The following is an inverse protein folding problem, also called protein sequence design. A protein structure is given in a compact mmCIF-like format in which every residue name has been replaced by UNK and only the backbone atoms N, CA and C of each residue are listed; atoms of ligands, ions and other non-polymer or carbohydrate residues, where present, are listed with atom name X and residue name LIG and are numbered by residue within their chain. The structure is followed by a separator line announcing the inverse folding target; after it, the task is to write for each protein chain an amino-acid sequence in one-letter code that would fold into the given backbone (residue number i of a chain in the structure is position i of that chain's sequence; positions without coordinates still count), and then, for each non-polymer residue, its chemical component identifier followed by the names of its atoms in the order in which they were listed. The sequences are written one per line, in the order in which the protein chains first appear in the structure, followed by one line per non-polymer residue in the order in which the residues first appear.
data_IF_866023272431
#
_entry.id   IF_866023272431
#
_cell.length_a   1.000
_cell.length_b   1.000
_cell.length_c   1.000
_cell.angle_alpha   90.00
_cell.angle_beta   90.00
_cell.angle_gamma   90.00
#
_symmetry.space_group_name_H-M   'P 1'
#
loop_
_entity.id
_entity.type
_entity.pdbx_description
1 polymer ?
#
# COMPACT_ATOMS: atom_id res chain seq x y z
N UNK A 1 0.80 -28.68 8.11
CA UNK A 1 1.03 -27.28 8.33
C UNK A 1 -0.17 -26.77 7.06
N UNK A 2 -0.71 -25.48 6.94
CA UNK A 2 -1.55 -24.69 5.99
C UNK A 2 -0.93 -23.73 5.18
N UNK A 3 -1.30 -23.87 3.95
CA UNK A 3 -0.01 -22.52 3.68
C UNK A 3 -1.17 -21.20 3.72
N UNK A 4 -0.72 -20.06 3.82
CA UNK A 4 -1.57 -19.00 3.63
C UNK A 4 -2.02 -18.62 2.28
N UNK A 5 -2.96 -18.42 1.52
CA UNK A 5 -3.44 -18.34 0.11
C UNK A 5 -4.54 -17.11 0.11
N UNK A 6 -4.00 -16.23 -0.51
CA UNK A 6 -5.22 -15.08 -1.37
C UNK A 6 -6.89 -15.58 -0.86
N UNK A 7 -7.65 -15.24 -0.36
CA UNK A 7 -7.90 -13.53 -0.04
C UNK A 7 -7.23 -12.98 1.48
N UNK A 8 -6.31 -14.15 1.44
CA UNK A 8 -5.96 -13.66 3.13
C UNK A 8 -4.85 -12.19 3.43
N UNK A 9 -5.17 -11.03 2.94
CA UNK A 9 -4.76 -10.03 2.30
C UNK A 9 -5.21 -8.67 2.72
N UNK A 10 -5.06 -7.98 3.69
CA UNK A 10 -5.59 -6.44 3.59
C UNK A 10 -4.54 -5.46 3.14
N UNK A 11 -4.93 -4.70 2.46
CA UNK A 11 -4.34 -3.29 2.51
C UNK A 11 -5.18 -1.77 2.57
N UNK A 12 -4.03 -1.13 3.46
CA UNK A 12 -4.76 0.15 4.08
C UNK A 12 -4.34 1.48 3.47
N UNK A 13 -4.86 2.29 3.35
CA UNK A 13 -3.95 3.66 3.13
C UNK A 13 -4.33 4.79 3.83
N UNK A 14 -3.47 5.21 4.73
CA UNK A 14 -3.14 5.88 5.60
C UNK A 14 -2.56 7.55 5.48
N UNK A 15 -3.33 8.31 5.48
CA UNK A 15 -2.74 9.63 5.29
C UNK A 15 -1.78 10.17 6.07
N UNK A 16 -0.91 10.83 5.24
CA UNK A 16 0.43 11.11 6.79
C UNK A 16 -0.33 12.44 7.49
N UNK A 17 -1.15 13.08 7.11
CA UNK A 17 -1.95 13.91 8.25
C UNK A 17 -2.95 13.66 9.16
N UNK A 18 -3.24 12.15 8.88
CA UNK A 18 -4.36 11.29 9.77
C UNK A 18 -3.61 10.33 11.06
N UNK A 19 -2.03 10.63 10.83
CA UNK A 19 -1.64 9.72 12.21
C UNK A 19 -0.52 10.90 12.56
N UNK A 20 -0.34 11.17 13.91
CA UNK A 20 1.05 12.13 14.11
C UNK A 20 2.25 11.37 14.11
N UNK A 21 1.98 10.10 14.47
CA UNK A 21 3.37 9.44 15.01
C UNK A 21 3.30 7.69 13.61
N UNK A 22 4.51 7.43 13.86
CA UNK A 22 4.71 5.69 13.24
C UNK A 22 3.91 4.62 14.22
N UNK A 23 4.18 5.56 15.63
CA UNK A 23 3.65 4.15 16.56
C UNK A 23 1.96 4.34 16.37
N UNK A 24 1.26 5.32 16.02
CA UNK A 24 -0.08 4.96 15.77
C UNK A 24 -0.59 4.06 15.20
N UNK A 25 0.33 3.79 13.82
CA UNK A 25 -0.03 3.09 12.64
C UNK A 25 0.00 1.34 13.18
N UNK A 26 0.62 1.07 15.28
CA UNK A 26 0.39 0.00 15.31
C UNK A 26 -0.87 -0.32 16.38
N UNK A 27 -1.87 1.01 16.33
CA UNK A 27 -2.69 0.74 17.06
C UNK A 27 -3.91 0.28 16.10
N UNK A 28 -4.54 -0.55 17.07
CA UNK A 28 -6.21 -0.88 16.05
C UNK A 28 -7.22 -0.25 15.54
N UNK A 29 -7.03 0.57 16.42
CA UNK A 29 -8.06 2.20 16.76
C UNK A 29 -7.90 2.79 15.69
N UNK A 30 -6.74 2.89 14.89
CA UNK A 30 -6.68 3.69 13.29
C UNK A 30 -7.27 2.72 12.57
N UNK A 31 -7.03 1.52 12.65
CA UNK A 31 -8.27 0.79 11.38
C UNK A 31 -10.02 0.92 11.90
N UNK A 32 -10.14 0.99 12.85
CA UNK A 32 -11.30 0.51 13.27
C UNK A 32 -12.25 1.38 13.90
N UNK A 33 -13.39 1.44 14.09
CA UNK A 33 -14.80 2.58 14.88
C UNK A 33 -14.74 3.84 14.13
N UNK A 34 -15.45 4.67 14.33
CA UNK A 34 -16.49 6.05 13.93
C UNK A 34 -15.16 7.10 13.80
N UNK A 35 -13.77 6.99 13.76
CA UNK A 35 -13.17 7.96 13.79
C UNK A 35 -12.08 7.51 12.77
N UNK A 36 -12.42 6.69 12.26
CA UNK A 36 -11.48 5.59 11.46
C UNK A 36 -10.48 6.50 10.28
N UNK A 37 -9.14 6.54 10.64
CA UNK A 37 -8.03 7.24 9.53
C UNK A 37 -7.66 6.77 8.47
N UNK A 38 -7.80 5.14 8.34
CA UNK A 38 -7.50 4.12 7.56
C UNK A 38 -8.68 3.84 6.70
N UNK A 39 -8.22 3.84 5.40
CA UNK A 39 -9.55 3.46 4.64
C UNK A 39 -8.53 2.29 3.86
N UNK A 40 -9.67 1.21 3.89
CA UNK A 40 -9.37 -0.06 3.32
C UNK A 40 -9.44 -0.14 1.65
N UNK A 41 -8.28 -0.43 1.28
CA UNK A 41 -8.45 -0.64 -0.48
C UNK A 41 -8.18 -1.60 -0.93
N UNK A 42 -8.72 -2.75 -0.40
CA UNK A 42 -8.22 -4.21 -0.62
C UNK A 42 -8.88 -4.77 -2.24
N UNK A 43 -10.60 -4.41 -2.00
CA UNK A 43 -11.22 -4.83 -3.08
C UNK A 43 -11.41 -4.29 -4.21
N UNK A 44 -10.66 -2.90 -4.07
CA UNK A 44 -10.44 -2.07 -5.20
C UNK A 44 -8.75 -2.80 -6.37
N UNK A 45 -7.75 -3.18 -5.56
CA UNK A 45 -7.00 -3.88 -5.97
C UNK A 45 -6.77 -4.92 -6.69
N UNK A 46 -6.48 -5.12 -7.89
CA UNK A 46 -6.21 -6.20 -8.97
C UNK A 46 -5.19 -6.95 -8.34
N UNK A 47 -6.04 -8.23 -8.50
CA UNK A 47 -4.40 -9.60 -8.49
C UNK A 47 -2.98 -9.01 -9.21
N UNK A 48 -1.81 -9.38 -8.12
CA UNK A 48 -0.73 -9.11 -8.37
C UNK A 48 0.00 -7.94 -8.36
N UNK A 49 -0.53 -7.19 -7.35
CA UNK A 49 0.07 -6.08 -6.70
C UNK A 49 1.58 -6.11 -6.45
N UNK A 50 2.40 -5.48 -6.48
CA UNK A 50 3.61 -5.03 -6.28
C UNK A 50 3.81 -4.29 -4.99
N UNK A 51 3.92 -4.99 -3.24
CA UNK A 51 4.31 -4.35 -2.24
C UNK A 51 4.88 -5.01 -1.29
N UNK A 52 6.04 -4.56 -1.27
CA UNK A 52 7.30 -5.20 -0.60
C UNK A 52 8.59 -4.98 -0.40
N UNK A 53 9.31 -5.11 0.65
CA UNK A 53 11.08 -4.89 0.65
C UNK A 53 11.64 -5.48 -0.66
N UNK A 54 12.86 -5.10 -1.21
CA UNK A 54 13.07 -5.31 -2.25
C UNK A 54 14.97 -5.64 -1.66
N UNK A 55 15.72 -5.96 -3.13
CA UNK A 55 17.31 -6.09 -2.46
C UNK A 55 17.93 -4.27 -1.50
N UNK A 56 18.76 -4.63 -0.51
CA UNK A 56 19.12 -3.45 -0.38
C UNK A 56 20.10 -3.12 -0.72
N UNK A 57 20.26 -1.50 -1.06
CA UNK A 57 21.95 -1.17 -1.31
C UNK A 57 23.03 -1.84 -0.38
N UNK A 58 24.19 -2.13 -1.52
CA UNK A 58 25.25 -2.64 -0.68
C UNK A 58 26.31 -1.94 -1.45
N UNK A 59 27.37 -1.90 0.20
CA UNK A 59 28.40 -1.33 -0.16
C UNK A 59 29.58 -2.13 -0.43
N UNK A 60 30.35 -2.95 -1.08
CA UNK A 60 31.43 -3.29 -1.62
C UNK A 60 32.73 -3.13 -1.44
N UNK A 61 32.97 -1.78 -0.51
CA UNK A 61 34.18 -1.28 -0.83
C UNK A 61 34.92 -1.78 -0.18
N UNK A 62 36.50 -2.39 -0.68
CA UNK A 62 37.34 -3.22 0.00
C UNK A 62 38.46 -3.05 0.43
N UNK A 63 38.70 -3.10 1.71
CA UNK A 63 40.70 -2.74 1.87
C UNK A 63 41.47 -3.86 1.38
N UNK A 64 42.36 -3.04 0.93
CA UNK A 64 43.76 -3.88 0.01
C UNK A 64 44.11 -5.26 0.94
N UNK A 65 43.97 -5.26 2.64
CA UNK A 65 44.17 -6.70 3.16
C UNK A 65 42.82 -7.61 3.24
N UNK A 66 41.76 -7.51 2.51
CA UNK A 66 40.43 -7.76 2.75
C UNK A 66 40.71 -9.18 1.74
N UNK A 67 40.69 -10.54 2.18
CA UNK A 67 40.79 -11.70 1.26
C UNK A 67 39.64 -12.19 0.83
N UNK A 68 38.31 -11.54 0.70
CA UNK A 68 37.11 -12.13 0.64
C UNK A 68 35.94 -11.09 0.20
N UNK A 69 34.70 -11.37 -0.81
CA UNK A 69 33.89 -10.32 -1.01
C UNK A 69 32.80 -10.34 0.05
N UNK A 70 32.95 -9.50 1.07
CA UNK A 70 32.26 -9.21 1.69
C UNK A 70 31.30 -7.33 0.97
N UNK A 71 29.85 -7.83 0.99
CA UNK A 71 28.78 -7.02 0.82
C UNK A 71 27.73 -6.70 2.10
N UNK A 72 28.43 -5.23 2.31
CA UNK A 72 27.47 -4.80 3.55
C UNK A 72 25.73 -4.09 3.38
N UNK A 73 24.93 -4.65 3.50
CA UNK A 73 23.75 -3.95 3.32
C UNK A 73 23.72 -2.50 4.12
N UNK A 74 23.54 -1.21 3.47
CA UNK A 74 23.44 0.25 4.06
C UNK A 74 22.09 0.81 3.54
N UNK A 75 21.01 0.61 2.71
CA UNK A 75 19.65 1.45 3.09
C UNK A 75 18.57 -0.18 2.61
N UNK A 76 17.42 0.11 3.11
CA UNK A 76 16.67 -0.98 3.06
C UNK A 76 15.82 -0.32 1.92
N UNK A 77 15.26 -1.43 1.15
CA UNK A 77 14.48 -0.80 -0.27
C UNK A 77 13.47 -1.38 -0.18
N UNK A 78 12.43 -1.03 -0.70
CA UNK A 78 10.68 -1.13 -0.92
C UNK A 78 10.57 -0.77 -2.30
N UNK A 79 9.53 -1.49 -2.66
CA UNK A 79 8.83 -0.68 -3.85
C UNK A 79 7.18 -1.03 -3.65
N UNK A 80 6.65 -0.44 -4.72
CA UNK A 80 5.12 -0.30 -3.84
C UNK A 80 4.47 0.24 -5.72
N UNK A 81 3.84 -1.10 -6.13
CA UNK A 81 2.94 -0.56 -7.53
C UNK A 81 1.28 -1.06 -7.19
N UNK A 82 0.20 -0.51 -7.04
CA UNK A 82 -1.09 -0.89 -7.27
C UNK A 82 -1.96 -0.81 -8.24
N UNK A 83 -2.21 -1.39 -8.88
CA UNK A 83 -3.34 -1.61 -10.05
C UNK A 83 -4.86 -1.61 -9.56
N UNK A 84 -5.44 -0.42 -9.49
CA UNK A 84 -7.32 -0.58 -9.29
C UNK A 84 -8.16 -0.60 -10.01
N UNK A 85 -9.00 -1.63 -9.71
CA UNK A 85 -10.77 -1.52 -10.93
C UNK A 85 -11.06 -0.17 -10.63
N UNK A 86 -11.44 0.40 -12.08
CA UNK A 86 -12.08 1.68 -11.91
C UNK A 86 -13.74 1.24 -11.70
N UNK A 87 -14.93 2.34 -11.24
CA UNK A 87 -16.28 1.58 -11.03
C UNK A 87 -16.58 1.95 -12.78
N UNK A 88 -17.66 0.95 -12.66
CA UNK A 88 -18.44 1.08 -13.75
C UNK A 88 -19.71 2.45 -13.54
N UNK A 89 -19.54 3.03 -14.77
CA UNK A 89 -21.01 4.30 -14.45
C UNK A 89 -21.96 3.95 -15.87
N UNK A 90 -23.07 4.35 -15.25
CA UNK A 90 -23.71 4.06 -16.43
C UNK A 90 -23.60 5.27 -17.24
N UNK A 91 -23.81 5.32 -18.73
CA UNK A 91 -23.78 5.81 -20.02
C UNK A 91 -24.34 7.17 -19.75
N UNK A 92 -23.43 7.84 -19.57
CA UNK A 92 -23.81 9.63 -19.23
C UNK A 92 -23.54 10.61 -18.10
N UNK A 93 -23.46 9.21 -17.23
CA UNK A 93 -23.11 9.61 -15.65
C UNK A 93 -22.01 10.29 -15.18
N UNK A 94 -21.96 11.17 -14.21
CA UNK A 94 -20.53 11.15 -13.78
C UNK A 94 -20.61 10.52 -12.60
N UNK A 95 -19.56 10.04 -12.30
CA UNK A 95 -18.84 9.32 -11.28
C UNK A 95 -19.42 9.89 -10.19
N UNK A 96 -20.31 9.06 -9.27
CA UNK A 96 -21.03 9.29 -8.20
C UNK A 96 -19.90 10.29 -6.91
N UNK A 97 -18.57 9.86 -6.54
CA UNK A 97 -18.31 10.07 -5.96
C UNK A 97 -18.00 9.35 -3.96
N UNK A 98 -17.11 8.56 -4.06
CA UNK A 98 -17.24 7.78 -2.86
C UNK A 98 -18.03 6.77 -2.62
N UNK A 99 -19.02 6.44 -3.28
CA UNK A 99 -20.06 5.56 -3.22
C UNK A 99 -19.51 4.37 -3.53
N UNK A 100 -18.87 3.54 -3.97
CA UNK A 100 -17.65 2.33 -3.67
C UNK A 100 -16.59 2.41 -3.48
N UNK A 101 -15.70 0.68 -2.77
CA UNK A 101 -14.50 0.77 -2.53
C UNK A 101 -13.81 1.20 -3.67
N UNK A 102 -14.46 0.88 -4.83
CA UNK A 102 -13.21 1.59 -6.32
C UNK A 102 -13.43 2.79 -6.24
N UNK A 103 -14.67 3.70 -6.28
CA UNK A 103 -14.34 5.29 -6.43
C UNK A 103 -13.31 5.67 -5.41
N UNK A 104 -13.40 5.22 -4.24
CA UNK A 104 -12.69 5.76 -3.34
C UNK A 104 -11.29 5.68 -3.21
N UNK A 105 -10.85 4.81 -3.96
CA UNK A 105 -9.38 4.44 -4.20
C UNK A 105 -9.26 5.38 -5.59
N UNK A 106 -10.09 5.80 -6.20
CA UNK A 106 -9.72 6.32 -7.38
C UNK A 106 -9.58 7.97 -7.04
N UNK A 107 -11.09 8.15 -5.68
CA UNK A 107 -10.83 9.34 -5.68
C UNK A 107 -9.80 10.33 -4.51
N UNK A 108 -8.80 9.20 -4.33
CA UNK A 108 -7.68 9.27 -2.93
C UNK A 108 -6.30 9.51 -4.25
N UNK A 109 -6.51 8.88 -5.49
CA UNK A 109 -5.31 8.84 -5.74
C UNK A 109 -5.47 9.35 -7.45
N UNK A 110 -6.74 10.06 -8.08
CA UNK A 110 -6.61 10.13 -9.46
C UNK A 110 -5.94 11.20 -10.05
N UNK A 111 -5.55 12.48 -8.81
CA UNK A 111 -4.52 13.55 -9.34
C UNK A 111 -3.29 13.15 -8.95
N UNK A 112 -2.73 12.24 -8.45
CA UNK A 112 -1.69 11.86 -8.79
C UNK A 112 -0.78 13.53 -7.84
N UNK A 113 0.18 13.87 -8.54
CA UNK A 113 1.49 15.06 -8.13
C UNK A 113 0.49 16.28 -8.27
N UNK A 114 -0.63 16.29 -9.35
CA UNK A 114 -1.21 17.59 -9.82
C UNK A 114 -1.87 18.52 -8.45
N UNK A 115 -2.76 17.43 -7.40
CA UNK A 115 -3.33 17.96 -6.44
C UNK A 115 -2.13 18.46 -4.85
N UNK A 116 -1.04 18.32 -5.25
CA UNK A 116 0.34 18.54 -4.24
C UNK A 116 0.78 16.93 -3.74
N UNK A 117 1.75 16.82 -3.07
CA UNK A 117 1.97 15.10 -2.88
C UNK A 117 1.34 14.75 -2.25
N UNK A 118 0.37 13.62 -2.49
CA UNK A 118 -0.43 12.51 -1.81
C UNK A 118 0.45 11.82 -1.32
N UNK A 119 0.71 12.17 0.31
CA UNK A 119 1.99 11.23 1.05
C UNK A 119 1.08 10.68 2.10
N UNK A 120 1.61 9.51 2.19
CA UNK A 120 0.95 9.05 3.38
C UNK A 120 1.60 6.60 3.59
N UNK A 121 1.18 6.06 4.29
CA UNK A 121 1.08 5.23 4.62
C UNK A 121 0.55 3.59 3.48
N UNK A 122 0.83 2.86 3.25
CA UNK A 122 0.48 1.84 2.84
C UNK A 122 0.62 1.11 4.08
N UNK A 123 -0.28 0.01 3.92
CA UNK A 123 -0.17 -0.97 5.38
C UNK A 123 -0.74 -2.24 4.90
N UNK A 124 -0.22 -3.23 5.00
CA UNK A 124 -0.26 -4.33 4.62
C UNK A 124 -0.50 -5.02 5.85
N UNK A 125 -1.58 -6.07 5.82
CA UNK A 125 -1.80 -7.47 6.82
C UNK A 125 -1.86 -8.32 5.94
N UNK A 126 -1.49 -9.53 6.52
CA UNK A 126 -1.42 -10.82 5.74
C UNK A 126 -1.63 -11.62 7.02
N UNK A 127 -2.81 -12.48 6.67
CA UNK A 127 -3.17 -14.00 7.37
C UNK A 127 -4.45 -13.85 7.59
N UNK A 128 -5.38 -12.69 7.54
CA UNK A 128 -6.81 -12.76 7.58
C UNK A 128 -7.35 -12.10 6.55
N UNK A 129 -8.60 -12.49 6.03
CA UNK A 129 -9.59 -11.73 5.35
C UNK A 129 -9.50 -10.52 5.45
N UNK A 130 -9.54 -9.47 4.26
CA UNK A 130 -10.00 -8.02 3.82
C UNK A 130 -11.11 -7.36 5.33
N UNK A 131 -12.47 -8.47 5.76
CA UNK A 131 -13.35 -8.33 6.39
C UNK A 131 -13.31 -8.30 7.72
N UNK A 132 -12.13 -8.83 8.02
CA UNK A 132 -11.93 -9.00 9.67
C UNK A 132 -11.14 -7.86 10.49
N UNK A 133 -11.87 -6.94 10.91
CA UNK A 133 -11.44 -5.95 11.45
C UNK A 133 -9.88 -6.15 11.96
N UNK A 134 -9.04 -5.12 12.29
CA UNK A 134 -7.62 -5.19 12.53
C UNK A 134 -8.11 -4.86 14.09
N UNK A 135 -7.26 -6.08 14.74
CA UNK A 135 -7.13 -6.06 16.17
C UNK A 135 -5.56 -6.53 16.42
N UNK A 136 -5.66 -6.75 17.95
CA UNK A 136 -4.47 -6.59 18.65
C UNK A 136 -3.34 -8.28 18.16
N UNK A 137 -2.29 -7.91 18.00
CA UNK A 137 -1.40 -8.72 17.63
C UNK A 137 -1.80 -9.64 16.50
N UNK A 138 -2.09 -8.95 15.20
CA UNK A 138 -2.07 -9.19 13.84
C UNK A 138 -1.16 -8.91 13.36
N UNK A 139 -0.30 -9.35 12.47
CA UNK A 139 0.95 -9.00 11.93
C UNK A 139 0.33 -8.08 10.91
N UNK A 140 1.14 -6.73 10.52
CA UNK A 140 1.81 -5.39 9.51
C UNK A 140 2.61 -5.36 9.02
N UNK A 141 3.08 -4.97 7.58
CA UNK A 141 4.05 -4.85 7.21
C UNK A 141 3.31 -2.73 6.97
N UNK A 142 4.40 -2.07 7.14
CA UNK A 142 4.30 -0.39 6.50
C UNK A 142 4.98 0.05 5.88
N UNK A 143 4.89 1.21 5.28
CA UNK A 143 5.66 1.41 4.38
C UNK A 143 4.72 2.88 4.12
N UNK A 144 6.06 3.68 3.83
CA UNK A 144 6.02 5.33 3.86
C UNK A 144 6.03 5.55 2.41
N UNK A 145 5.06 6.26 1.76
CA UNK A 145 4.99 6.32 -0.08
C UNK A 145 4.45 8.07 -0.31
N UNK A 146 4.80 8.20 -1.25
CA UNK A 146 3.73 9.53 -1.80
C UNK A 146 3.47 8.41 -3.12
N UNK A 147 2.37 9.04 -3.46
CA UNK A 147 1.20 8.49 -4.69
C UNK A 147 1.90 9.56 -5.64
N UNK A 148 2.59 8.66 -6.91
CA UNK A 148 2.69 8.91 -7.95
C UNK A 148 1.54 9.21 -9.05
N UNK A 149 1.78 10.13 -9.76
CA UNK A 149 0.86 9.69 -11.21
C UNK A 149 0.42 8.69 -11.92
N UNK A 150 -1.29 8.98 -11.60
CA UNK A 150 -1.92 7.64 -12.11
C UNK A 150 -1.89 7.31 -13.50
N UNK A 151 -2.03 5.84 -14.04
CA UNK A 151 -1.98 5.47 -15.59
C UNK A 151 -3.34 4.79 -15.84
N UNK A 152 -3.84 5.51 -16.57
CA UNK A 152 -5.20 5.03 -16.79
C UNK A 152 -4.83 3.48 -17.88
N UNK A 153 -5.42 2.39 -17.42
CA UNK A 153 -5.14 1.12 -18.75
C UNK A 153 -6.65 0.94 -19.24
N UNK A 154 -6.74 1.05 -19.94
CA UNK A 154 -7.92 0.95 -20.98
C UNK A 154 -7.87 -0.67 -21.84
N UNK A 155 -8.00 -1.13 -21.74
CA UNK A 155 -7.79 -2.56 -21.97
C UNK A 155 -9.09 -2.67 -23.50
N UNK A 156 -8.75 -4.07 -24.24
CA UNK A 156 -9.27 -4.24 -25.74
C UNK A 156 -11.14 -4.45 -25.83
N UNK A 157 -11.89 -3.70 -24.75
CA UNK A 157 -13.06 -4.21 -24.70
C UNK A 157 -13.92 -5.28 -24.09
N UNK A 158 -13.10 -6.26 -23.14
CA UNK A 158 -13.12 -7.10 -22.79
C UNK A 158 -13.23 -7.16 -21.64
N UNK A 159 -11.86 -6.22 -20.98
CA UNK A 159 -11.42 -6.73 -19.50
C UNK A 159 -12.25 -4.94 -18.71
N UNK A 160 -12.32 -5.00 -17.62
CA UNK A 160 -12.36 -3.82 -16.55
C UNK A 160 -11.36 -2.86 -16.90
N UNK A 161 -12.19 -1.41 -17.06
CA UNK A 161 -11.42 -0.06 -17.15
C UNK A 161 -10.20 -0.26 -15.57
N UNK A 162 -8.56 -0.03 -16.25
CA UNK A 162 -8.04 -0.43 -14.77
C UNK A 162 -6.80 1.10 -14.53
N UNK A 163 -6.76 1.15 -13.49
CA UNK A 163 -5.64 2.76 -13.31
C UNK A 163 -4.66 2.31 -12.39
N UNK A 164 -3.55 2.49 -12.85
CA UNK A 164 -2.01 1.90 -11.90
C UNK A 164 -1.54 3.19 -11.28
N UNK A 165 -1.07 3.32 -9.89
CA UNK A 165 -0.24 4.01 -9.00
C UNK A 165 1.11 3.36 -8.88
N UNK A 166 2.02 4.14 -9.43
CA UNK A 166 3.35 3.81 -8.58
C UNK A 166 2.79 4.72 -7.36
N UNK A 167 3.78 4.43 -6.50
CA UNK A 167 3.90 5.02 -5.50
C UNK A 167 5.96 4.99 -5.03
N UNK A 168 6.21 5.92 -4.82
CA UNK A 168 7.17 6.46 -3.96
C UNK A 168 7.77 6.04 -2.91
N UNK A 169 9.13 5.33 -2.85
CA UNK A 169 9.55 4.82 -1.42
C UNK A 169 9.78 6.41 -0.54
N UNK A 170 9.38 6.48 0.67
CA UNK A 170 9.90 8.02 1.85
C UNK A 170 10.46 7.18 2.39
N UNK A 171 11.59 5.69 2.67
CA UNK A 171 12.55 5.96 3.53
C UNK A 171 11.87 5.08 4.89
N UNK A 172 10.92 5.04 5.14
CA UNK A 172 10.45 4.54 6.19
C UNK A 172 9.46 2.99 5.87
N UNK A 173 9.94 2.20 6.37
CA UNK A 173 9.56 0.62 6.22
C UNK A 173 9.59 -0.14 7.41
N UNK A 174 8.29 -0.57 8.27
CA UNK A 174 8.44 -1.69 9.14
C UNK A 174 7.68 -2.88 8.35
N UNK A 175 8.32 -4.04 8.72
CA UNK A 175 8.41 -5.41 8.47
C UNK A 175 7.62 -6.29 9.80
N UNK A 176 6.50 -6.73 9.45
CA UNK A 176 5.83 -8.11 10.01
C UNK A 176 6.30 -7.91 11.98
N UNK A 177 5.38 -6.58 12.37
CA UNK A 177 4.92 -6.00 13.26
C UNK A 177 3.81 -6.19 14.00
N UNK A 178 3.59 -7.01 15.15
CA UNK A 178 2.17 -7.31 15.85
C UNK A 178 1.89 -5.30 15.77
N UNK A 179 0.43 -5.82 16.49
CA UNK A 179 -0.50 -4.80 15.98
C UNK A 179 -0.70 -4.25 17.84
N UNK A 180 -0.63 -3.61 18.51
CA UNK A 180 -0.67 -3.03 19.65
C UNK A 180 -2.51 -2.60 20.01
N UNK A 181 -2.28 -2.38 20.95
CA UNK A 181 -4.20 -1.98 21.93
C UNK A 181 -4.31 -0.59 21.05
#
# INVERSE_FOLDING_TARGET
MAKMIPPNVAVYWVPIDAVPTVDDLFKATTYTGASTKAVNISCAIVTGMTLGATESDTDDSRSICDSGNAKTPTIANYEASLTFFREAIATGQKAPGNTSVYDKAFQLFKKGTQAGLVEGYLVQRIGFRQEVPMEKDMEISIYKVVADNPKDEIGDGNAPIQFTVPFLPQGTMVLNKAVGE
#
